data_IF_871497778604
#
_entry.id   IF_871497778604
#
_cell.length_a   1.000
_cell.length_b   1.000
_cell.length_c   1.000
_cell.angle_alpha   90.00
_cell.angle_beta   90.00
_cell.angle_gamma   90.00
#
_symmetry.space_group_name_H-M   'P 1'
#
loop_
_entity.id
_entity.type
_entity.pdbx_description
1 polymer ?
#
# COMPACT_ATOMS: atom_id res chain seq x y z
N UNK A 1 18.48 0.82 -20.91
CA UNK A 1 17.72 -0.46 -19.82
C UNK A 1 18.84 0.03 -18.72
N UNK A 2 17.45 0.86 -17.64
CA UNK A 2 18.11 1.02 -16.27
C UNK A 2 17.83 -0.18 -15.51
N UNK A 3 18.68 -0.89 -14.77
CA UNK A 3 18.67 -2.02 -14.14
C UNK A 3 17.98 -1.26 -12.79
N UNK A 4 16.38 -1.77 -12.60
CA UNK A 4 16.04 -1.32 -11.21
C UNK A 4 16.68 -2.55 -10.44
N UNK A 5 17.50 -2.13 -9.36
CA UNK A 5 18.03 -2.85 -8.32
C UNK A 5 16.46 -3.14 -7.58
N UNK A 6 16.11 -4.44 -7.20
CA UNK A 6 14.86 -4.77 -6.58
C UNK A 6 15.68 -5.52 -5.41
N UNK A 7 15.46 -4.94 -4.60
CA UNK A 7 15.60 -5.10 -2.85
C UNK A 7 14.35 -6.00 -2.99
N UNK A 8 14.44 -7.53 -2.20
CA UNK A 8 13.24 -8.16 -2.35
C UNK A 8 12.74 -7.90 -0.97
N UNK A 9 11.72 -6.76 -1.10
CA UNK A 9 10.60 -6.34 -0.08
C UNK A 9 9.73 -7.93 0.43
N UNK A 10 9.64 -8.17 1.33
CA UNK A 10 8.50 -8.89 1.92
C UNK A 10 7.47 -8.23 2.61
N UNK A 11 7.75 -7.34 3.42
CA UNK A 11 6.92 -6.49 4.05
C UNK A 11 7.39 -5.18 4.11
N UNK A 12 6.26 -4.26 4.19
CA UNK A 12 6.78 -2.90 4.68
C UNK A 12 5.92 -1.77 5.03
N UNK A 13 5.79 -1.01 5.62
CA UNK A 13 5.09 -0.20 6.64
C UNK A 13 4.00 0.54 5.86
N UNK A 14 2.57 0.87 5.78
CA UNK A 14 2.28 2.12 5.33
C UNK A 14 3.23 3.34 4.64
N UNK A 15 3.14 3.81 5.77
CA UNK A 15 3.97 5.28 5.34
C UNK A 15 5.07 4.71 4.96
N UNK A 16 6.06 3.92 5.12
CA UNK A 16 7.34 3.83 4.00
C UNK A 16 6.62 3.41 2.91
N UNK A 17 5.99 3.16 2.16
CA UNK A 17 5.35 2.26 1.14
C UNK A 17 4.85 3.91 0.18
N UNK A 18 4.30 4.95 1.05
CA UNK A 18 3.59 6.47 0.86
C UNK A 18 4.56 6.85 0.33
N UNK A 19 5.71 7.25 1.23
CA UNK A 19 7.00 7.83 1.29
C UNK A 19 7.55 7.19 0.00
N UNK A 20 8.11 6.57 -0.52
CA UNK A 20 8.97 5.82 -1.44
C UNK A 20 7.68 5.12 -3.02
N UNK A 21 6.69 5.31 -2.83
CA UNK A 21 5.68 4.47 -3.76
C UNK A 21 6.19 5.14 -5.37
N UNK A 22 6.71 6.27 -5.56
CA UNK A 22 7.17 6.19 -6.95
C UNK A 22 8.11 4.73 -7.10
N UNK A 23 9.05 4.35 -6.39
CA UNK A 23 10.27 3.31 -6.57
C UNK A 23 9.49 2.04 -6.50
N UNK A 24 8.11 1.84 -6.26
CA UNK A 24 7.28 0.82 -6.38
C UNK A 24 6.02 0.68 -7.23
N UNK A 25 6.44 1.33 -8.52
CA UNK A 25 5.59 1.60 -9.77
C UNK A 25 5.60 0.26 -10.33
N UNK A 26 4.56 -0.66 -10.41
CA UNK A 26 4.31 -2.29 -10.78
C UNK A 26 5.66 -3.13 -10.38
N UNK A 27 6.27 -3.24 -9.35
CA UNK A 27 7.04 -4.22 -8.81
C UNK A 27 6.60 -5.35 -8.61
N UNK A 28 4.72 -5.28 -7.83
CA UNK A 28 4.62 -6.69 -7.43
C UNK A 28 3.50 -7.41 -8.28
N UNK A 29 3.43 -8.62 -8.16
CA UNK A 29 2.57 -9.78 -8.54
C UNK A 29 1.58 -10.12 -7.56
N UNK A 30 1.77 -9.99 -6.31
CA UNK A 30 0.45 -10.24 -5.66
C UNK A 30 0.42 -9.23 -4.33
N UNK A 31 -0.14 -8.33 -3.66
CA UNK A 31 0.02 -7.83 -2.44
C UNK A 31 -1.43 -7.62 -1.70
N UNK A 32 -1.04 -7.92 -0.35
CA UNK A 32 -1.59 -7.89 1.04
C UNK A 32 -1.51 -7.07 1.89
N UNK A 33 -2.32 -6.52 2.08
CA UNK A 33 -2.61 -5.34 3.37
C UNK A 33 -3.08 -6.49 4.79
N UNK A 34 -1.96 -6.26 5.93
CA UNK A 34 -2.35 -6.75 6.57
C UNK A 34 -2.63 -5.71 7.92
N UNK A 35 -3.56 -5.55 8.38
CA UNK A 35 -4.02 -4.62 8.77
C UNK A 35 -5.56 -3.97 8.60
N UNK A 36 -6.65 -3.97 9.57
CA UNK A 36 -8.17 -3.55 9.57
C UNK A 36 -7.85 -2.35 8.44
N UNK A 37 -9.05 -2.16 7.97
CA UNK A 37 -9.13 -0.58 6.90
C UNK A 37 -9.64 0.77 7.86
N UNK A 38 -9.32 0.33 8.94
CA UNK A 38 -9.58 1.78 9.71
C UNK A 38 -8.79 2.67 10.38
N UNK A 39 -7.46 2.72 10.16
CA UNK A 39 -6.29 2.94 10.43
C UNK A 39 -6.19 4.33 9.89
N UNK A 40 -6.04 4.44 8.29
CA UNK A 40 -5.41 5.86 7.83
C UNK A 40 -6.57 6.80 7.97
N UNK A 41 -6.18 8.19 8.54
CA UNK A 41 -7.24 9.03 8.93
C UNK A 41 -8.45 9.20 10.04
N UNK A 42 -7.85 8.20 10.97
CA UNK A 42 -9.01 8.43 12.18
C UNK A 42 -8.51 9.61 12.80
N UNK A 43 -7.37 10.21 12.69
CA UNK A 43 -6.33 11.49 13.03
C UNK A 43 -6.31 10.55 14.98
N UNK A 44 -6.06 9.19 14.98
CA UNK A 44 -5.13 8.53 15.65
C UNK A 44 -3.78 8.91 15.62
N UNK A 45 -3.12 8.79 16.78
CA UNK A 45 -1.33 9.07 16.81
C UNK A 45 -1.16 10.63 16.01
N UNK A 46 -2.35 11.86 16.06
CA UNK A 46 -1.57 12.99 15.55
C UNK A 46 -1.98 13.10 13.72
N UNK A 47 -2.77 12.15 13.23
CA UNK A 47 -2.85 11.90 11.76
C UNK A 47 -4.20 13.11 11.70
N UNK A 48 -4.25 13.48 9.97
CA UNK A 48 -5.11 14.67 10.06
C UNK A 48 -6.47 13.51 9.70
N UNK A 49 -7.52 14.14 10.10
CA UNK A 49 -8.70 13.46 9.77
C UNK A 49 -9.02 13.25 8.88
N UNK A 50 -9.08 12.47 7.88
CA UNK A 50 -9.72 11.86 6.44
C UNK A 50 -10.41 10.86 6.72
N UNK A 51 -11.71 10.82 6.16
CA UNK A 51 -12.52 9.74 5.91
C UNK A 51 -12.44 8.78 4.79
N UNK A 52 -11.59 9.05 4.22
CA UNK A 52 -11.09 8.35 2.90
C UNK A 52 -9.23 7.64 2.84
N UNK A 53 -8.89 7.98 3.90
CA UNK A 53 -7.69 7.53 4.22
C UNK A 53 -7.29 6.35 4.02
N UNK A 54 -8.08 5.36 4.32
CA UNK A 54 -7.71 3.94 3.94
C UNK A 54 -8.30 3.47 2.73
N UNK A 55 -9.19 3.85 1.94
CA UNK A 55 -9.64 4.04 0.74
C UNK A 55 -8.15 4.51 -0.01
N UNK A 56 -7.70 5.61 0.15
CA UNK A 56 -6.45 6.01 -0.83
C UNK A 56 -5.17 5.20 -0.77
N UNK A 57 -5.14 4.73 0.37
CA UNK A 57 -3.88 3.93 1.04
C UNK A 57 -4.11 2.26 -0.06
N UNK A 58 -5.50 2.09 0.20
CA UNK A 58 -5.63 0.77 -0.79
C UNK A 58 -5.20 0.95 -2.08
N UNK A 59 -5.79 2.09 -2.64
CA UNK A 59 -5.48 2.76 -3.98
C UNK A 59 -4.38 3.10 -4.47
N UNK A 60 -3.54 3.23 -3.40
CA UNK A 60 -1.98 3.42 -3.81
C UNK A 60 -1.33 2.07 -3.72
N UNK A 61 -1.92 1.27 -3.08
CA UNK A 61 -1.23 -0.57 -2.87
C UNK A 61 -2.22 -1.10 -4.30
N UNK A 62 -2.84 -0.66 -4.92
CA UNK A 62 -3.31 -1.03 -5.97
C UNK A 62 -2.16 -0.54 -7.40
N UNK A 63 -1.87 0.59 -7.27
CA UNK A 63 -0.94 1.40 -8.43
C UNK A 63 0.66 0.69 -7.89
N UNK A 64 0.73 -0.24 -7.15
CA UNK A 64 2.13 -1.38 -7.16
C UNK A 64 2.10 -2.43 -7.75
N UNK A 65 0.43 -3.13 -7.77
CA UNK A 65 0.47 -4.22 -8.26
C UNK A 65 0.95 -4.25 -10.02
N UNK A 66 1.46 -5.17 -10.54
CA UNK A 66 1.39 -5.33 -11.64
C UNK A 66 0.31 -5.43 -12.80
N UNK A 67 -0.08 -4.79 -14.16
CA UNK A 67 -1.30 -5.07 -14.73
C UNK A 67 -1.53 -6.76 -14.32
N UNK A 68 -2.77 -6.96 -14.19
CA UNK A 68 -3.48 -8.65 -13.62
C UNK A 68 -2.49 -9.23 -12.55
N UNK A 69 -2.36 -8.73 -11.64
CA UNK A 69 -1.46 -9.21 -10.24
C UNK A 69 -2.95 -9.47 -9.53
N UNK A 70 -3.07 -9.99 -8.45
CA UNK A 70 -3.45 -10.18 -7.30
C UNK A 70 -3.25 -9.45 -6.23
N UNK A 71 -4.54 -8.77 -5.97
CA UNK A 71 -4.93 -8.08 -4.45
C UNK A 71 -5.56 -8.50 -3.78
N UNK A 72 -5.34 -8.86 -2.31
CA UNK A 72 -6.25 -9.65 -1.50
C UNK A 72 -6.69 -8.22 -0.23
N UNK A 73 -7.62 -8.31 -0.61
CA UNK A 73 -8.50 -7.37 0.86
C UNK A 73 -9.37 -7.72 1.89
N UNK A 74 -8.74 -8.04 2.60
CA UNK A 74 -9.44 -8.27 4.15
C UNK A 74 -10.24 -7.38 4.74
N UNK A 75 -11.92 -8.32 4.68
CA UNK A 75 -12.61 -7.25 5.12
C UNK A 75 -13.26 -8.01 6.70
N UNK A 76 -13.21 -7.47 7.92
CA UNK A 76 -13.60 -7.73 8.86
C UNK A 76 -15.43 -8.12 8.84
N UNK A 77 -15.54 -9.15 9.31
CA UNK A 77 -17.05 -9.39 9.76
C UNK A 77 -17.84 -9.46 10.81
#
# INVERSE_FOLDING_TARGET
>A
MVARETETVWSISFLEFAEKRRRYSEPFDFVAPCGPIEIVGLGRYGDVLDAFGDLQMISMLGCSLKKGGLFFLGIPT
#
